data_IF_382918315166
#
_entry.id   IF_382918315166
#
_cell.length_a   1.000
_cell.length_b   1.000
_cell.length_c   1.000
_cell.angle_alpha   90.00
_cell.angle_beta   90.00
_cell.angle_gamma   90.00
#
_symmetry.space_group_name_H-M   'P 1'
#
loop_
_entity.id
_entity.type
_entity.pdbx_description
1 polymer ?
#
# COMPACT_ATOMS: atom_id res chain seq x y z
N UNK A 1 -0.55 -26.84 54.49
CA UNK A 1 0.74 -26.51 53.44
C UNK A 1 1.04 -27.19 52.28
N UNK A 2 1.35 -28.39 52.32
CA UNK A 2 1.52 -29.31 50.89
C UNK A 2 0.24 -28.84 49.96
N UNK A 3 -0.85 -28.72 50.33
CA UNK A 3 -2.21 -28.53 49.52
C UNK A 3 -2.23 -27.34 48.49
N UNK A 4 -1.45 -26.33 49.20
CA UNK A 4 -1.19 -24.84 48.58
C UNK A 4 -0.23 -24.98 47.64
N UNK A 5 1.17 -25.84 48.18
CA UNK A 5 2.57 -25.65 47.08
C UNK A 5 1.68 -26.24 46.35
N UNK A 6 0.87 -27.47 46.28
CA UNK A 6 0.48 -28.24 44.95
C UNK A 6 -0.58 -27.46 43.92
N UNK A 7 -1.51 -26.39 44.48
CA UNK A 7 -2.04 -25.92 43.68
C UNK A 7 -1.06 -24.24 43.20
N UNK A 8 -0.27 -23.50 44.08
CA UNK A 8 0.66 -22.82 43.39
C UNK A 8 1.60 -23.49 42.48
N UNK A 9 2.39 -24.61 42.64
CA UNK A 9 3.04 -24.85 41.21
C UNK A 9 1.85 -25.01 39.81
N UNK A 10 0.35 -25.78 40.08
CA UNK A 10 -0.22 -26.24 39.26
C UNK A 10 -0.95 -24.79 38.62
N UNK A 11 -1.37 -23.95 39.29
CA UNK A 11 -1.43 -22.55 38.62
C UNK A 11 -0.33 -21.94 37.97
N UNK A 12 0.91 -21.72 38.49
CA UNK A 12 2.07 -21.09 37.64
C UNK A 12 2.23 -22.28 36.60
N UNK A 13 2.21 -23.56 36.30
CA UNK A 13 2.52 -23.84 35.19
C UNK A 13 1.90 -24.20 34.11
N UNK A 14 0.10 -23.51 34.58
CA UNK A 14 -0.95 -22.92 33.76
C UNK A 14 -0.63 -21.94 33.19
N UNK A 15 0.02 -21.12 33.55
CA UNK A 15 -0.25 -19.51 33.50
C UNK A 15 1.26 -19.62 32.25
N UNK A 16 2.13 -20.23 32.59
CA UNK A 16 3.26 -20.69 31.82
C UNK A 16 3.08 -21.04 30.67
N UNK A 17 1.96 -21.84 30.69
CA UNK A 17 1.80 -22.64 29.30
C UNK A 17 0.32 -22.00 28.36
N UNK A 18 -0.05 -20.92 28.84
CA UNK A 18 -1.18 -19.66 28.31
C UNK A 18 0.16 -18.48 27.75
N UNK A 19 1.04 -18.15 28.64
CA UNK A 19 1.97 -17.38 28.03
C UNK A 19 2.62 -17.88 26.89
N UNK A 20 3.07 -18.65 27.15
CA UNK A 20 3.82 -19.91 25.47
C UNK A 20 2.96 -20.35 24.24
N UNK A 21 1.85 -20.44 24.47
CA UNK A 21 0.85 -20.56 23.88
C UNK A 21 0.38 -18.99 23.04
N UNK A 22 0.44 -17.74 24.02
CA UNK A 22 0.00 -16.60 23.34
C UNK A 22 1.30 -15.71 22.70
N UNK A 23 2.72 -16.40 22.92
CA UNK A 23 3.66 -16.07 22.16
C UNK A 23 4.23 -16.67 20.72
N UNK A 24 3.57 -17.86 21.26
CA UNK A 24 3.90 -18.93 19.66
C UNK A 24 2.23 -18.19 18.80
N UNK A 25 1.71 -18.02 19.17
CA UNK A 25 0.19 -17.48 18.73
C UNK A 25 0.74 -16.04 17.99
N UNK A 26 1.67 -15.21 18.99
CA UNK A 26 2.07 -14.02 18.30
C UNK A 26 3.26 -13.96 17.50
N UNK A 27 4.09 -14.85 17.53
CA UNK A 27 4.96 -15.55 16.67
C UNK A 27 4.46 -15.51 14.85
N UNK A 28 3.22 -16.17 15.20
CA UNK A 28 2.40 -16.81 13.68
C UNK A 28 1.91 -15.68 13.47
N UNK A 29 1.56 -14.22 14.26
CA UNK A 29 0.83 -13.60 13.52
C UNK A 29 2.09 -12.54 12.58
N UNK A 30 3.43 -12.88 12.34
CA UNK A 30 3.77 -12.21 11.90
C UNK A 30 3.53 -12.84 10.07
N UNK A 31 2.69 -11.79 9.57
CA UNK A 31 2.53 -12.01 8.17
C UNK A 31 3.57 -11.74 7.05
N UNK A 32 4.16 -12.74 7.26
CA UNK A 32 5.30 -13.11 6.26
C UNK A 32 4.80 -12.70 4.77
N UNK A 33 4.90 -11.95 4.05
CA UNK A 33 4.39 -11.81 2.87
C UNK A 33 5.15 -12.84 2.13
N UNK A 34 4.00 -13.55 1.54
CA UNK A 34 4.32 -14.50 0.57
C UNK A 34 4.61 -14.33 -0.68
N UNK A 35 5.39 -14.17 -1.51
CA UNK A 35 6.36 -14.08 -2.28
C UNK A 35 5.33 -13.87 -3.62
N UNK A 36 5.19 -12.92 -4.75
CA UNK A 36 6.46 -12.09 -5.03
C UNK A 36 6.28 -10.66 -3.91
N UNK A 37 5.48 -10.68 -2.76
CA UNK A 37 5.67 -9.73 -2.45
C UNK A 37 6.73 -9.53 -1.09
N UNK A 38 7.22 -8.40 -0.83
CA UNK A 38 7.69 -7.61 0.23
C UNK A 38 7.47 -6.79 1.13
N UNK A 39 7.29 -7.52 2.53
CA UNK A 39 7.37 -6.15 3.56
C UNK A 39 7.71 -4.94 3.61
N UNK A 40 7.06 -3.64 3.20
CA UNK A 40 7.26 -2.58 3.24
C UNK A 40 6.59 -1.49 4.36
N UNK A 41 7.23 -0.82 5.06
CA UNK A 41 6.45 -0.90 6.65
C UNK A 41 5.53 -1.73 7.21
N UNK A 42 4.74 -1.48 7.07
CA UNK A 42 3.42 -2.59 7.93
C UNK A 42 2.46 -3.08 6.25
N UNK A 43 3.23 -3.39 5.47
CA UNK A 43 2.29 -3.88 3.94
C UNK A 43 2.70 -4.59 3.16
N UNK A 44 2.13 -5.75 2.37
CA UNK A 44 2.81 -6.35 1.36
C UNK A 44 2.90 -5.73 0.18
N UNK A 45 3.74 -5.60 -0.41
CA UNK A 45 4.07 -4.72 -1.57
C UNK A 45 5.24 -5.23 -2.74
N UNK A 46 4.14 -5.65 -3.87
CA UNK A 46 5.19 -5.56 -4.95
C UNK A 46 4.90 -4.51 -5.85
N UNK A 47 6.14 -4.76 -6.78
CA UNK A 47 6.16 -3.53 -7.47
C UNK A 47 6.66 -4.11 -9.27
N UNK A 48 5.96 -3.99 -10.10
CA UNK A 48 6.01 -4.23 -11.45
C UNK A 48 6.42 -2.81 -12.11
N UNK A 49 7.53 -2.89 -12.17
CA UNK A 49 8.83 -1.77 -13.28
C UNK A 49 8.92 -1.95 -15.13
N UNK A 50 9.10 -3.19 -15.30
CA UNK A 50 9.08 -3.63 -16.47
C UNK A 50 8.16 -3.64 -17.35
N UNK A 51 6.85 -4.51 -16.96
CA UNK A 51 5.07 -4.55 -17.66
C UNK A 51 5.00 -2.89 -17.23
N UNK A 52 4.04 -2.78 -18.21
CA UNK A 52 3.37 -1.31 -18.29
C UNK A 52 2.17 -1.48 -18.69
N UNK A 53 1.34 -0.76 -18.55
CA UNK A 53 -0.52 -0.90 -19.13
C UNK A 53 -1.04 -0.07 -18.46
N UNK A 54 -2.66 0.20 -19.31
CA UNK A 54 -3.48 1.11 -19.01
C UNK A 54 -3.92 0.97 -17.49
N UNK A 55 -4.97 1.34 -16.79
CA UNK A 55 -4.67 1.39 -15.07
C UNK A 55 -5.81 0.43 -14.82
N UNK A 56 -6.74 0.43 -15.94
CA UNK A 56 -7.84 -1.11 -15.74
C UNK A 56 -7.13 -2.39 -15.89
N UNK A 57 -6.01 -2.66 -16.74
CA UNK A 57 -5.25 -4.14 -17.42
C UNK A 57 -4.39 -4.04 -15.57
N UNK A 58 -3.54 -2.85 -15.50
CA UNK A 58 -2.60 -3.22 -14.40
C UNK A 58 -3.16 -3.52 -12.84
N UNK A 59 -4.75 -3.29 -12.65
CA UNK A 59 -5.49 -3.82 -11.86
C UNK A 59 -5.85 -5.02 -11.74
N UNK A 60 -6.40 -5.55 -12.96
CA UNK A 60 -6.16 -7.25 -13.24
C UNK A 60 -5.15 -7.95 -12.97
N UNK A 61 -3.65 -7.18 -13.23
CA UNK A 61 -2.43 -7.43 -13.35
C UNK A 61 -2.40 -7.83 -11.43
N UNK A 62 -2.37 -6.83 -10.84
CA UNK A 62 -2.96 -7.18 -8.70
C UNK A 62 -3.37 -8.42 -8.87
N UNK A 63 -4.32 -8.22 -9.03
CA UNK A 63 -5.54 -9.31 -8.69
C UNK A 63 -4.98 -10.77 -8.97
N UNK A 64 -4.45 -10.88 -10.16
CA UNK A 64 -3.85 -12.18 -10.28
C UNK A 64 -2.51 -12.85 -9.49
N UNK A 65 -1.82 -11.40 -8.87
CA UNK A 65 -0.60 -11.86 -8.11
C UNK A 65 -1.50 -12.16 -7.04
N UNK A 66 -2.20 -11.97 -6.86
CA UNK A 66 -3.60 -12.57 -5.25
C UNK A 66 -3.67 -10.88 -4.53
N UNK A 67 -3.43 -10.04 -5.02
CA UNK A 67 -3.60 -8.97 -3.98
C UNK A 67 -4.51 -7.86 -5.02
N UNK A 68 -4.41 -6.37 -4.91
CA UNK A 68 -4.80 -5.18 -5.28
C UNK A 68 -3.62 -4.49 -5.63
N UNK A 69 -4.47 -3.06 -6.72
CA UNK A 69 -3.40 -1.75 -6.47
C UNK A 69 -3.19 -1.00 -4.97
N UNK A 70 -2.23 -0.92 -5.08
CA UNK A 70 -1.67 -0.38 -3.40
C UNK A 70 -2.70 1.02 -3.36
N UNK A 71 -3.00 1.04 -1.84
CA UNK A 71 -3.57 1.53 -1.22
C UNK A 71 -2.49 3.21 -0.40
N UNK A 72 -2.56 4.23 -0.79
CA UNK A 72 -1.18 5.00 -0.02
C UNK A 72 -2.58 6.18 0.57
N UNK A 73 -2.36 6.29 1.65
CA UNK A 73 -3.31 6.77 2.67
C UNK A 73 -2.85 7.25 3.95
N UNK A 74 -1.54 6.80 4.25
CA UNK A 74 -0.44 7.74 5.59
C UNK A 74 0.28 8.02 4.84
N UNK A 75 0.75 8.98 5.01
CA UNK A 75 2.27 9.77 5.15
C UNK A 75 3.33 9.02 5.02
N UNK A 76 2.94 8.40 6.65
CA UNK A 76 3.98 7.46 6.56
C UNK A 76 4.60 5.90 5.67
N UNK A 77 3.66 5.63 5.36
CA UNK A 77 3.42 4.42 4.72
C UNK A 77 4.24 5.05 3.12
N UNK A 78 3.47 6.34 2.77
CA UNK A 78 4.48 6.64 1.55
C UNK A 78 5.55 7.21 1.73
N UNK A 79 5.95 7.35 2.49
CA UNK A 79 7.47 8.08 2.76
C UNK A 79 8.32 6.65 2.54
N UNK A 80 7.83 5.32 3.58
CA UNK A 80 8.49 4.00 3.39
C UNK A 80 8.16 3.37 2.04
N UNK A 81 7.39 3.93 1.27
CA UNK A 81 7.16 2.97 0.15
C UNK A 81 8.42 3.79 -0.96
N UNK A 82 8.46 5.14 -0.97
CA UNK A 82 9.01 5.88 -1.41
C UNK A 82 11.02 5.64 -1.93
N UNK A 83 11.11 5.79 -0.55
CA UNK A 83 11.95 4.86 -0.21
C UNK A 83 12.67 3.80 -0.67
N UNK A 84 11.20 2.83 -0.19
CA UNK A 84 11.63 1.55 -0.78
C UNK A 84 11.70 1.45 -2.31
N UNK A 85 11.59 2.57 -3.25
CA UNK A 85 11.70 2.79 -4.35
C UNK A 85 13.23 2.60 -5.07
N UNK A 86 13.61 3.95 -4.38
CA UNK A 86 14.41 3.95 -4.58
C UNK A 86 15.87 2.95 -4.13
N UNK A 87 15.58 2.40 -2.96
CA UNK A 87 16.74 1.64 -2.53
C UNK A 87 16.61 0.60 -3.31
N UNK A 88 15.60 0.04 -4.23
CA UNK A 88 15.54 -1.11 -4.69
C UNK A 88 16.20 -0.56 -6.57
N UNK A 89 16.56 0.42 -6.69
CA UNK A 89 16.54 0.60 -8.17
C UNK A 89 15.08 1.10 -8.95
N UNK A 90 13.91 0.86 -8.26
CA UNK A 90 12.78 0.98 -9.05
C UNK A 90 12.43 2.61 -9.28
N UNK A 91 13.54 3.50 -9.52
CA UNK A 91 12.80 4.73 -9.25
C UNK A 91 12.85 5.05 -10.76
N UNK A 92 12.50 4.60 -11.42
CA UNK A 92 12.75 4.98 -13.13
C UNK A 92 11.41 5.00 -14.07
N UNK A 93 10.25 4.64 -13.15
CA UNK A 93 8.81 4.66 -13.72
C UNK A 93 7.99 5.33 -12.48
N UNK A 94 7.02 5.97 -13.40
CA UNK A 94 5.41 6.14 -12.82
C UNK A 94 4.88 4.63 -12.56
N UNK A 95 3.87 5.28 -11.33
CA UNK A 95 3.48 4.12 -10.94
C UNK A 95 1.90 4.27 -10.79
N UNK A 96 1.07 3.16 -11.47
CA UNK A 96 -0.55 3.59 -10.98
C UNK A 96 -0.47 2.76 -9.70
N UNK A 97 -1.57 3.78 -8.94
CA UNK A 97 -2.07 2.91 -7.70
C UNK A 97 -3.54 3.13 -7.98
N UNK A 98 -4.35 2.54 -6.67
CA UNK A 98 -5.62 2.10 -6.52
C UNK A 98 -6.39 3.04 -6.79
N UNK A 99 -6.07 4.62 -6.70
CA UNK A 99 -6.87 5.56 -6.61
C UNK A 99 -7.52 5.92 -7.88
N UNK A 100 -9.24 5.90 -7.92
CA UNK A 100 -9.68 6.70 -9.25
C UNK A 100 -11.54 7.45 -8.63
N UNK A 101 -11.23 8.17 -9.29
CA UNK A 101 -13.07 8.91 -9.72
C UNK A 101 -13.58 9.03 -10.93
N UNK A 102 -13.32 7.56 -11.63
CA UNK A 102 -14.62 7.27 -12.79
C UNK A 102 -16.26 7.01 -12.22
N UNK A 103 -16.04 6.91 -11.11
CA UNK A 103 -17.03 6.82 -10.78
C UNK A 103 -18.19 7.95 -9.88
N UNK A 104 -17.41 9.00 -9.69
CA UNK A 104 -17.35 10.11 -9.09
C UNK A 104 -17.11 11.43 -9.57
N UNK A 105 -16.72 12.01 -10.61
CA UNK A 105 -16.20 13.47 -11.09
C UNK A 105 -15.97 13.90 -9.87
N UNK A 106 -14.74 14.32 -9.47
CA UNK A 106 -13.73 15.25 -8.86
C UNK A 106 -13.67 14.66 -7.22
N UNK A 107 -14.24 13.58 -6.98
CA UNK A 107 -14.04 12.56 -5.74
C UNK A 107 -13.65 11.45 -6.38
N UNK A 108 -11.56 11.42 -5.84
CA UNK A 108 -11.61 10.37 -6.13
C UNK A 108 -11.29 8.89 -4.46
N UNK A 109 -11.83 8.10 -5.15
CA UNK A 109 -12.08 6.81 -4.03
C UNK A 109 -10.93 5.50 -4.19
N UNK A 110 -10.25 4.98 -3.23
CA UNK A 110 -9.84 3.86 -3.37
C UNK A 110 -10.79 2.64 -3.64
N UNK A 111 -10.48 1.76 -3.77
CA UNK A 111 -10.90 0.62 -3.90
C UNK A 111 -11.70 -0.41 -2.45
N UNK A 112 -11.44 0.35 -1.44
CA UNK A 112 -12.06 -0.06 -0.52
C UNK A 112 -13.43 0.72 -0.12
N UNK A 113 -13.88 1.81 -1.18
CA UNK A 113 -14.52 3.22 -1.11
C UNK A 113 -14.33 4.22 0.01
N UNK A 114 -12.92 4.24 0.78
CA UNK A 114 -12.73 5.89 1.25
C UNK A 114 -12.15 6.29 0.64
N UNK A 115 -12.44 7.60 0.97
CA UNK A 115 -11.40 8.56 0.02
C UNK A 115 -10.25 8.98 0.05
N UNK A 116 -9.81 9.10 -1.10
CA UNK A 116 -8.98 9.47 -1.30
C UNK A 116 -8.30 11.35 -0.48
N UNK A 117 -7.48 11.37 0.39
CA UNK A 117 -7.01 12.80 0.76
C UNK A 117 -6.23 13.15 -0.07
N UNK A 118 -6.89 14.93 -0.14
CA UNK A 118 -6.70 15.71 -1.12
C UNK A 118 -5.39 16.49 -0.75
N UNK A 119 -4.99 17.28 -1.62
CA UNK A 119 -3.54 17.92 -1.45
C UNK A 119 -2.22 17.48 -0.64
N UNK A 120 -1.49 18.00 0.02
CA UNK A 120 -0.33 17.90 0.34
C UNK A 120 -0.58 17.27 2.02
N UNK A 121 0.45 16.45 2.17
CA UNK A 121 1.56 15.36 1.49
C UNK A 121 0.97 14.62 0.47
N UNK A 122 0.14 14.74 -0.52
CA UNK A 122 0.22 13.60 -0.97
C UNK A 122 0.03 13.65 -2.94
N UNK A 123 -0.31 15.00 -2.78
CA UNK A 123 -0.50 15.67 -4.05
C UNK A 123 0.15 16.62 -4.46
N UNK A 124 0.81 16.13 -5.90
CA UNK A 124 2.32 17.01 -6.25
C UNK A 124 1.51 19.05 -6.63
N UNK A 125 2.26 19.55 -6.99
CA UNK A 125 2.52 20.96 -7.19
C UNK A 125 2.52 21.01 -9.07
N UNK A 126 2.56 19.56 -9.82
CA UNK A 126 2.71 20.19 -11.19
C UNK A 126 4.31 20.84 -11.31
N UNK A 127 4.59 20.42 -12.47
CA UNK A 127 6.57 20.39 -12.66
C UNK A 127 6.29 21.99 -13.60
N UNK A 128 6.41 23.06 -13.78
CA UNK A 128 6.19 24.25 -13.96
C UNK A 128 5.53 25.63 -13.34
N UNK A 129 4.12 25.08 -13.21
CA UNK A 129 2.86 26.38 -13.48
C UNK A 129 2.48 26.77 -11.95
N UNK A 130 3.19 25.38 -11.02
CA UNK A 130 2.31 25.18 -9.89
C UNK A 130 0.90 24.94 -9.71
N UNK A 131 0.38 24.61 -10.63
CA UNK A 131 -0.89 24.12 -10.51
C UNK A 131 -0.97 22.79 -9.67
N UNK A 132 -1.97 22.87 -8.32
CA UNK A 132 -1.95 21.46 -7.56
C UNK A 132 -3.19 20.51 -8.08
N UNK A 133 -2.05 19.59 -8.07
CA UNK A 133 -3.33 18.34 -8.29
C UNK A 133 -4.37 18.06 -7.62
N UNK A 134 -5.70 17.08 -8.25
CA UNK A 134 -5.80 16.90 -9.54
C UNK A 134 -6.16 18.13 -10.41
N UNK A 135 -5.49 18.26 -11.86
CA UNK A 135 -5.64 18.98 -12.41
C UNK A 135 -6.59 18.59 -13.94
N UNK A 136 -6.87 17.37 -13.84
CA UNK A 136 -7.14 16.83 -15.54
C UNK A 136 -8.79 16.51 -15.94
N UNK A 137 -9.37 16.77 -14.56
CA UNK A 137 -10.95 17.49 -14.90
C UNK A 137 -11.17 15.85 -15.06
N UNK A 138 -12.42 15.91 -15.91
CA UNK A 138 -13.16 15.09 -16.57
C UNK A 138 -12.55 13.71 -17.78
N UNK A 139 -11.70 14.08 -17.86
CA UNK A 139 -10.28 13.45 -19.12
C UNK A 139 -9.42 12.59 -17.89
N UNK A 140 -9.11 12.37 -16.67
CA UNK A 140 -7.93 12.25 -15.84
C UNK A 140 -8.69 11.63 -14.85
N UNK A 141 -8.88 10.28 -14.94
CA UNK A 141 -9.60 9.90 -13.50
C UNK A 141 -8.75 8.82 -12.69
N UNK A 142 -7.44 8.33 -13.05
CA UNK A 142 -6.62 7.46 -11.94
C UNK A 142 -5.54 8.13 -11.52
N UNK A 143 -5.11 7.88 -10.61
CA UNK A 143 -3.88 8.24 -9.95
C UNK A 143 -2.54 7.68 -10.35
N UNK A 144 -1.41 8.39 -10.84
CA UNK A 144 -0.02 7.63 -10.58
C UNK A 144 0.77 8.17 -9.34
N UNK A 145 1.75 7.53 -9.08
CA UNK A 145 2.87 8.08 -8.32
C UNK A 145 3.90 8.87 -9.46
N UNK A 146 3.88 9.95 -9.07
CA UNK A 146 4.87 10.35 -10.45
C UNK A 146 6.38 10.70 -10.13
N UNK A 147 7.14 10.29 -10.96
CA UNK A 147 8.59 9.64 -10.17
C UNK A 147 9.11 11.40 -10.68
N UNK A 148 9.41 12.29 -11.69
CA UNK A 148 9.70 13.34 -11.60
C UNK A 148 9.22 14.42 -10.82
N UNK A 149 8.22 14.34 -9.66
CA UNK A 149 8.14 15.12 -9.20
C UNK A 149 7.45 14.36 -7.34
N UNK A 150 8.79 13.99 -6.88
CA UNK A 150 9.13 13.44 -5.70
C UNK A 150 8.02 11.51 -5.49
N UNK A 151 7.38 11.60 -6.77
CA UNK A 151 6.38 10.26 -6.35
C UNK A 151 4.78 10.70 -5.68
N UNK A 152 4.50 12.62 -5.69
CA UNK A 152 3.48 12.90 -5.90
C UNK A 152 2.39 11.94 -6.17
N UNK A 153 1.27 12.11 -5.75
CA UNK A 153 0.01 11.93 -6.58
C UNK A 153 -0.22 12.80 -7.60
N UNK A 154 -0.50 12.72 -8.94
CA UNK A 154 -0.59 13.18 -10.06
C UNK A 154 -2.30 12.20 -10.45
N UNK A 155 -3.08 13.09 -10.87
CA UNK A 155 -4.81 12.21 -12.09
C UNK A 155 -4.21 12.22 -13.59
N UNK A 156 -3.97 11.29 -14.60
CA UNK A 156 -4.15 11.06 -15.54
C UNK A 156 -4.55 10.38 -16.12
N UNK A 157 -4.66 10.54 -17.98
CA UNK A 157 -5.67 9.55 -18.50
C UNK A 157 -5.56 8.12 -18.23
N UNK A 158 -6.80 7.18 -17.47
CA UNK A 158 -6.61 6.01 -17.20
C UNK A 158 -5.99 4.80 -18.31
N UNK A 159 -6.16 5.48 -19.99
CA UNK A 159 -5.50 4.57 -21.08
C UNK A 159 -4.13 4.98 -21.09
N UNK A 160 -3.18 5.64 -20.26
CA UNK A 160 -1.62 6.01 -20.06
C UNK A 160 -0.75 4.15 -20.00
N UNK A 161 0.40 4.58 -20.30
CA UNK A 161 1.07 2.96 -19.86
C UNK A 161 2.06 3.31 -18.74
N UNK A 162 1.71 2.30 -17.85
CA UNK A 162 2.83 2.73 -16.26
C UNK A 162 2.61 1.96 -15.65
N UNK A 163 3.73 1.71 -15.08
CA UNK A 163 3.93 0.47 -14.02
C UNK A 163 3.26 0.61 -12.91
N UNK A 164 2.92 -0.83 -11.96
CA UNK A 164 1.95 -0.64 -10.84
C UNK A 164 2.78 -1.13 -9.72
N UNK A 165 1.75 -0.48 -8.62
CA UNK A 165 2.58 -0.99 -7.01
C UNK A 165 1.34 -2.04 -6.68
N UNK A 166 1.35 -2.93 -6.48
CA UNK A 166 0.63 -3.91 -5.14
C UNK A 166 0.59 -4.55 -4.10
N UNK A 167 -0.58 -4.32 -3.33
CA UNK A 167 -0.45 -4.74 -1.93
C UNK A 167 -1.22 -5.73 -2.17
N UNK A 168 -1.11 -6.99 -1.14
CA UNK A 168 -1.55 -7.41 -0.33
C UNK A 168 -1.87 -7.25 1.02
N UNK A 169 -3.46 -7.88 1.98
CA UNK A 169 -3.61 -8.20 3.36
C UNK A 169 -3.10 -9.18 3.73
#
# INVERSE_FOLDING_TARGET
MRQWLDELQSNITSECRRTRGQEELDSRRALECVRPFTVVHDRCIMVESKTTGNWGDMKKFCQQQGGKMVKVDTDNFMYHLVRFLHDNGLNVKNYWVGGSDEGSEGVFFWDDGTRVKMGTPFWGDGTGDQIQEPDGGATQNCIIMYKDDHYFFFDLPCHDSHGVICERM
#
